data_IF_261051358825
#
_entry.id   IF_261051358825
#
_cell.length_a   1.000
_cell.length_b   1.000
_cell.length_c   1.000
_cell.angle_alpha   90.00
_cell.angle_beta   90.00
_cell.angle_gamma   90.00
#
_symmetry.space_group_name_H-M   'P 1'
#
loop_
_entity.id
_entity.type
_entity.pdbx_description
1 polymer ?
#
# COMPACT_ATOMS: atom_id res chain seq x y z
N UNK A 1 19.51 -13.23 -61.33
CA UNK A 1 18.97 -13.54 -59.98
C UNK A 1 19.20 -12.65 -59.13
N UNK A 2 18.68 -11.81 -58.35
CA UNK A 2 19.69 -11.23 -57.12
C UNK A 2 18.30 -11.11 -56.14
N UNK A 3 18.60 -11.49 -54.97
CA UNK A 3 17.12 -11.46 -53.79
C UNK A 3 17.54 -10.18 -53.33
N UNK A 4 16.16 -9.31 -53.17
CA UNK A 4 16.24 -8.04 -52.29
C UNK A 4 15.94 -8.76 -50.69
N UNK A 5 16.41 -8.91 -49.88
CA UNK A 5 16.70 -9.09 -48.55
C UNK A 5 15.80 -8.18 -48.01
N UNK A 6 14.94 -7.49 -47.33
CA UNK A 6 14.16 -7.20 -46.56
C UNK A 6 14.42 -7.12 -45.19
N UNK A 7 15.19 -6.31 -44.83
CA UNK A 7 15.41 -6.81 -43.21
C UNK A 7 14.35 -5.89 -42.25
N UNK A 8 13.70 -6.92 -41.62
CA UNK A 8 12.32 -5.95 -40.33
C UNK A 8 13.35 -6.19 -39.37
N UNK A 9 13.61 -4.69 -38.97
CA UNK A 9 14.02 -4.32 -37.96
C UNK A 9 12.91 -4.37 -36.82
N UNK A 10 12.67 -5.58 -36.05
CA UNK A 10 11.82 -5.47 -34.63
C UNK A 10 12.58 -4.84 -33.63
N UNK A 11 11.94 -3.46 -33.40
CA UNK A 11 11.97 -2.45 -32.24
C UNK A 11 11.48 -3.19 -31.44
N UNK A 12 12.06 -3.81 -29.73
CA UNK A 12 11.58 -4.57 -29.34
C UNK A 12 11.30 -3.02 -28.05
N UNK A 13 10.67 -2.62 -28.18
CA UNK A 13 9.87 -1.65 -27.07
C UNK A 13 9.56 -2.10 -25.46
N UNK A 14 11.46 -2.58 -24.95
CA UNK A 14 10.95 -2.38 -23.55
C UNK A 14 10.66 -1.97 -23.05
N UNK A 15 8.81 -1.42 -22.39
CA UNK A 15 8.38 -1.24 -21.75
C UNK A 15 9.41 -1.39 -19.97
N UNK A 16 10.23 -0.59 -19.67
CA UNK A 16 10.65 -0.97 -18.30
C UNK A 16 9.75 -0.95 -17.63
N UNK A 17 8.73 -1.88 -16.80
CA UNK A 17 8.15 -1.36 -15.50
C UNK A 17 9.07 -0.68 -15.05
N UNK A 18 8.71 0.49 -14.51
CA UNK A 18 9.23 1.11 -13.59
C UNK A 18 8.61 0.55 -11.88
N UNK A 19 9.01 -0.43 -11.56
CA UNK A 19 8.43 -1.07 -10.61
C UNK A 19 9.27 -0.17 -9.61
N UNK A 20 7.88 0.76 -8.53
CA UNK A 20 7.50 1.67 -7.37
C UNK A 20 8.59 0.64 -6.50
N UNK A 21 9.45 1.56 -6.05
CA UNK A 21 10.43 1.21 -5.08
C UNK A 21 9.95 1.14 -3.44
N UNK A 22 8.65 0.61 -3.44
CA UNK A 22 7.50 1.00 -2.85
C UNK A 22 6.70 -0.15 -1.99
N UNK A 23 6.75 -0.29 -0.72
CA UNK A 23 6.69 -1.65 -0.01
C UNK A 23 5.46 -1.32 0.81
N UNK A 24 4.73 -1.57 1.69
CA UNK A 24 4.19 -1.63 3.07
C UNK A 24 4.45 -3.16 4.03
N UNK A 25 4.95 -2.46 5.24
CA UNK A 25 4.33 -3.14 6.29
C UNK A 25 3.29 -3.32 6.81
N UNK A 26 2.86 -4.65 8.00
CA UNK A 26 1.62 -5.16 8.35
C UNK A 26 1.96 -6.13 9.39
N UNK A 27 1.14 -5.66 11.00
CA UNK A 27 1.25 -6.49 11.94
C UNK A 27 1.12 -8.25 11.69
N UNK A 28 0.93 -8.46 12.89
CA UNK A 28 0.31 -10.14 13.23
C UNK A 28 -0.74 -10.28 13.11
N UNK A 29 -1.58 -9.53 13.46
CA UNK A 29 -2.95 -9.06 13.40
C UNK A 29 -3.63 -8.89 12.14
N UNK A 30 -3.23 -7.90 11.40
CA UNK A 30 -3.08 -7.34 10.20
C UNK A 30 -3.25 -8.61 8.79
N UNK A 31 -1.83 -9.09 9.08
CA UNK A 31 -1.24 -9.64 8.17
C UNK A 31 -2.28 -11.36 7.91
N UNK A 32 -2.29 -11.40 9.20
CA UNK A 32 -3.28 -12.66 9.43
C UNK A 32 -4.87 -12.69 8.41
N UNK A 33 -5.20 -11.52 8.26
CA UNK A 33 -6.73 -11.09 8.19
C UNK A 33 -6.90 -10.25 6.97
N UNK A 34 -5.89 -10.08 6.26
CA UNK A 34 -6.25 -9.57 4.49
C UNK A 34 -6.54 -10.57 3.37
N UNK A 35 -8.07 -10.35 2.73
CA UNK A 35 -8.49 -10.97 1.68
C UNK A 35 -7.78 -10.94 0.80
N UNK A 36 -7.77 -12.23 -0.08
CA UNK A 36 -7.19 -12.12 -1.40
C UNK A 36 -7.55 -11.43 -2.31
N UNK A 37 -8.47 -10.64 -2.34
CA UNK A 37 -8.96 -9.56 -3.23
C UNK A 37 -8.32 -8.10 -2.77
N UNK A 38 -7.73 -8.11 -1.57
CA UNK A 38 -7.18 -6.96 -0.85
C UNK A 38 -5.86 -6.99 -0.83
N UNK A 39 -5.18 -8.09 -1.35
CA UNK A 39 -3.42 -8.91 -1.17
C UNK A 39 -3.74 -8.33 -2.75
N UNK A 40 -4.40 -8.89 -3.92
CA UNK A 40 -4.48 -8.18 -5.11
C UNK A 40 -4.60 -6.76 -5.57
N UNK A 41 -5.01 -5.99 -4.46
CA UNK A 41 -5.07 -4.74 -4.74
C UNK A 41 -4.10 -4.14 -4.09
N UNK A 42 -3.32 -4.76 -3.50
CA UNK A 42 -2.41 -3.98 -2.35
C UNK A 42 -0.56 -4.18 -3.46
N UNK A 43 -0.62 -5.64 -3.99
CA UNK A 43 0.06 -5.76 -4.99
C UNK A 43 0.48 -5.09 -6.62
N UNK A 44 -0.44 -4.23 -6.82
CA UNK A 44 -0.87 -3.42 -7.89
C UNK A 44 -0.02 -1.76 -7.69
N UNK A 45 -0.15 -1.57 -6.36
CA UNK A 45 1.20 -0.66 -5.76
C UNK A 45 1.93 -0.98 -5.32
N UNK A 46 2.33 -1.98 -4.37
CA UNK A 46 3.75 -1.90 -3.81
C UNK A 46 4.62 -3.55 -4.44
N UNK A 47 5.68 -3.63 -4.67
CA UNK A 47 6.77 -4.62 -4.93
C UNK A 47 7.36 -5.43 -3.67
N UNK A 48 6.91 -4.90 -2.82
CA UNK A 48 7.24 -5.54 -1.46
C UNK A 48 6.16 -5.26 -0.27
N UNK A 49 6.37 -6.50 0.93
CA UNK A 49 5.89 -6.56 2.11
C UNK A 49 6.89 -6.98 2.52
N UNK A 50 6.66 -6.45 4.43
CA UNK A 50 7.36 -6.44 5.62
C UNK A 50 6.03 -7.04 6.55
N UNK A 51 6.02 -8.13 7.18
CA UNK A 51 5.09 -8.79 7.98
C UNK A 51 5.91 -8.81 9.30
N UNK A 52 5.02 -8.90 10.67
CA UNK A 52 5.54 -8.72 11.58
C UNK A 52 5.35 -10.72 11.94
N UNK A 53 7.13 -11.31 12.19
CA UNK A 53 6.82 -13.04 12.65
C UNK A 53 6.91 -13.35 13.91
N UNK A 54 7.23 -12.46 14.54
CA UNK A 54 7.14 -12.30 16.16
C UNK A 54 6.31 -11.10 16.71
N UNK A 55 5.37 -11.21 17.89
CA UNK A 55 5.38 -10.30 18.84
C UNK A 55 5.57 -10.69 19.97
N UNK A 56 6.45 -9.78 20.51
CA UNK A 56 7.31 -9.59 21.61
C UNK A 56 6.49 -9.77 22.83
N UNK A 57 6.58 -11.03 23.35
CA UNK A 57 5.54 -11.58 24.61
C UNK A 57 4.63 -12.67 24.95
N UNK A 58 4.23 -12.43 23.20
CA UNK A 58 3.15 -13.53 22.91
C UNK A 58 3.30 -14.16 21.45
N UNK A 59 5.20 -14.23 21.25
CA UNK A 59 5.69 -15.32 20.26
C UNK A 59 5.58 -15.49 19.04
N UNK A 60 5.52 -16.47 18.38
CA UNK A 60 5.82 -16.49 16.84
C UNK A 60 4.23 -16.13 16.68
N UNK A 61 3.91 -15.64 15.27
CA UNK A 61 2.25 -15.10 14.25
C UNK A 61 2.56 -16.74 13.44
N UNK A 62 1.56 -17.36 14.30
CA UNK A 62 1.43 -18.94 12.86
C UNK A 62 0.64 -18.34 11.76
N UNK A 63 0.26 -17.48 11.53
CA UNK A 63 -0.39 -16.95 10.49
C UNK A 63 0.57 -16.47 9.22
N UNK A 64 1.49 -16.15 9.95
CA UNK A 64 2.71 -15.83 9.00
C UNK A 64 2.43 -16.65 7.31
N UNK A 65 3.02 -17.93 7.41
CA UNK A 65 3.01 -18.52 6.66
C UNK A 65 2.15 -18.37 5.10
N UNK A 66 0.61 -18.44 5.88
CA UNK A 66 -0.97 -18.49 4.87
C UNK A 66 -0.54 -16.97 4.21
N UNK A 67 -0.50 -15.75 5.02
CA UNK A 67 -0.10 -14.41 4.60
C UNK A 67 1.18 -14.45 3.92
N UNK A 68 2.36 -14.99 3.85
CA UNK A 68 3.43 -15.00 2.95
C UNK A 68 2.94 -15.73 1.49
N UNK A 69 1.95 -16.89 1.33
CA UNK A 69 1.67 -17.80 0.01
C UNK A 69 0.15 -16.69 -0.50
N UNK A 70 -0.24 -15.83 0.13
CA UNK A 70 -0.98 -15.12 -0.26
C UNK A 70 -0.33 -13.72 -1.01
N UNK A 71 0.39 -13.20 -0.29
CA UNK A 71 1.09 -11.88 -0.79
C UNK A 71 2.10 -12.71 -2.22
N UNK A 72 2.77 -13.66 -2.17
CA UNK A 72 3.21 -14.58 -3.20
C UNK A 72 2.24 -14.85 -4.66
N UNK A 73 0.87 -15.04 -4.18
CA UNK A 73 -0.13 -15.50 -5.01
C UNK A 73 -0.54 -14.02 -5.89
N UNK A 74 -0.87 -13.21 -4.99
CA UNK A 74 -0.82 -12.02 -5.40
C UNK A 74 0.02 -10.87 -6.36
N UNK A 75 1.36 -11.70 -6.24
CA UNK A 75 2.81 -11.04 -7.37
C UNK A 75 3.61 -10.56 -6.48
N UNK A 76 3.39 -10.32 -5.19
CA UNK A 76 4.21 -9.38 -4.44
C UNK A 76 5.54 -10.44 -3.91
N UNK A 77 6.54 -10.14 -4.91
CA UNK A 77 7.83 -11.00 -5.13
C UNK A 77 8.78 -11.06 -3.98
N UNK A 78 8.91 -9.78 -3.52
CA UNK A 78 9.95 -9.49 -2.36
C UNK A 78 9.27 -9.83 -1.21
N UNK A 79 9.10 -10.42 -0.15
CA UNK A 79 8.56 -10.51 1.39
C UNK A 79 10.05 -10.28 2.16
N UNK A 80 9.63 -9.42 3.31
CA UNK A 80 10.68 -9.48 4.99
C UNK A 80 9.78 -9.95 5.61
N UNK A 81 10.64 -9.98 6.88
CA UNK A 81 9.77 -10.18 8.06
C UNK A 81 10.33 -8.52 9.23
N UNK A 82 9.47 -8.89 9.78
CA UNK A 82 10.10 -8.24 11.29
C UNK A 82 9.93 -8.67 12.75
N UNK A 83 10.60 -8.84 13.67
CA UNK A 83 10.32 -9.38 14.83
C UNK A 83 10.35 -8.58 16.06
N UNK A 84 9.47 -7.89 16.59
CA UNK A 84 9.86 -7.09 17.81
C UNK A 84 9.81 -8.05 19.03
N UNK A 85 10.79 -7.81 19.61
CA UNK A 85 11.47 -8.35 20.80
C UNK A 85 11.79 -7.68 22.30
N UNK A 86 11.63 -7.92 23.20
CA UNK A 86 12.42 -6.68 24.21
C UNK A 86 12.30 -7.35 25.52
N UNK A 87 13.48 -7.14 26.24
CA UNK A 87 14.11 -7.81 27.37
C UNK A 87 13.21 -7.73 28.77
N UNK A 88 12.17 -6.94 28.87
CA UNK A 88 11.07 -7.15 29.96
C UNK A 88 9.91 -8.41 29.32
N UNK A 89 9.48 -8.57 28.37
CA UNK A 89 8.70 -9.53 27.15
C UNK A 89 9.19 -10.98 27.81
N UNK A 90 7.65 -11.23 28.09
CA UNK A 90 7.62 -12.99 28.60
C UNK A 90 8.14 -14.10 27.83
N UNK A 91 9.53 -14.30 27.52
CA UNK A 91 9.89 -15.59 26.98
C UNK A 91 10.41 -15.49 25.53
N UNK A 92 10.79 -13.87 25.65
CA UNK A 92 11.87 -12.99 24.21
C UNK A 92 13.26 -13.48 24.66
N UNK A 93 14.01 -13.57 23.90
CA UNK A 93 15.25 -13.73 23.66
C UNK A 93 16.13 -14.79 22.51
N UNK A 94 17.34 -14.61 22.44
CA UNK A 94 18.09 -15.28 21.26
C UNK A 94 17.53 -16.59 21.30
N UNK A 95 16.63 -17.14 21.49
CA UNK A 95 16.13 -18.65 21.30
C UNK A 95 15.09 -18.57 20.44
N UNK A 96 14.56 -17.24 20.33
CA UNK A 96 12.78 -16.48 19.07
C UNK A 96 13.50 -17.01 18.03
N UNK A 97 14.99 -16.31 17.62
CA UNK A 97 15.49 -16.12 16.50
C UNK A 97 15.74 -17.71 15.90
N UNK A 98 15.95 -18.70 16.58
CA UNK A 98 16.28 -20.17 15.95
C UNK A 98 14.64 -20.60 16.07
N UNK A 99 13.96 -20.18 16.91
CA UNK A 99 12.09 -19.77 16.38
C UNK A 99 11.87 -20.11 15.17
N UNK A 100 12.26 -18.81 14.60
CA UNK A 100 11.40 -17.76 13.56
C UNK A 100 12.00 -18.49 12.22
N UNK A 101 13.91 -19.12 12.60
CA UNK A 101 14.50 -19.78 11.58
C UNK A 101 13.82 -21.12 11.11
N UNK A 102 13.26 -21.53 12.60
CA UNK A 102 12.58 -23.61 12.43
C UNK A 102 11.40 -23.06 12.11
N UNK A 103 10.73 -22.32 12.11
CA UNK A 103 9.27 -22.09 11.38
C UNK A 103 9.66 -21.91 9.89
N UNK A 104 10.22 -20.56 9.33
CA UNK A 104 10.39 -20.39 7.96
C UNK A 104 10.73 -21.39 7.06
N UNK A 105 12.10 -22.71 7.50
CA UNK A 105 12.52 -23.72 7.09
C UNK A 105 11.32 -25.13 7.21
N UNK A 106 10.36 -25.00 8.11
CA UNK A 106 9.40 -26.03 7.95
C UNK A 106 8.64 -25.33 6.69
N UNK A 107 8.31 -24.43 7.19
CA UNK A 107 7.29 -24.17 6.16
C UNK A 107 7.54 -23.68 4.97
N UNK A 108 9.02 -23.85 4.35
CA UNK A 108 9.83 -23.72 3.00
C UNK A 108 9.60 -22.22 2.66
N UNK A 109 9.46 -21.16 3.26
CA UNK A 109 9.46 -19.79 3.29
C UNK A 109 10.75 -19.58 3.56
N UNK A 110 11.23 -18.57 2.08
CA UNK A 110 12.26 -17.58 2.13
C UNK A 110 12.55 -16.47 2.12
N UNK A 111 12.55 -15.49 3.08
CA UNK A 111 12.57 -13.80 3.82
C UNK A 111 14.02 -13.46 2.45
N UNK A 112 13.62 -12.39 2.79
CA UNK A 112 14.81 -11.18 2.20
C UNK A 112 15.65 -11.14 3.30
N UNK A 113 14.86 -10.32 4.10
CA UNK A 113 15.06 -10.36 5.74
C UNK A 113 14.71 -10.49 7.27
N UNK A 114 14.90 -10.19 8.09
CA UNK A 114 14.35 -10.29 9.10
C UNK A 114 14.86 -9.34 10.12
N UNK A 115 13.74 -8.33 10.26
CA UNK A 115 14.23 -7.36 10.53
C UNK A 115 13.95 -6.96 12.16
N UNK A 116 15.37 -6.54 13.12
CA UNK A 116 14.82 -6.43 14.59
C UNK A 116 14.07 -5.06 14.86
N UNK A 117 12.90 -5.31 15.44
CA UNK A 117 12.07 -4.18 15.55
C UNK A 117 12.41 -3.64 16.79
N UNK A 118 13.00 -2.23 16.98
CA UNK A 118 13.30 -1.59 18.01
C UNK A 118 12.95 -0.13 18.34
N UNK A 119 11.68 -0.33 19.09
CA UNK A 119 11.23 1.02 19.59
C UNK A 119 10.72 0.88 21.09
N UNK A 120 9.78 1.90 21.68
CA UNK A 120 9.47 1.84 22.84
C UNK A 120 8.38 1.36 23.07
N UNK A 121 8.06 0.47 23.95
CA UNK A 121 6.35 0.58 24.27
C UNK A 121 6.43 0.17 25.84
N UNK A 122 5.44 0.23 26.20
CA UNK A 122 5.08 0.45 27.93
C UNK A 122 5.26 -1.14 28.47
N UNK A 123 6.42 -0.94 29.90
CA UNK A 123 6.73 -1.92 30.37
C UNK A 123 7.28 -3.31 29.36
N UNK A 124 8.17 -2.73 28.06
CA UNK A 124 8.73 -3.52 27.28
C UNK A 124 10.38 -3.47 27.12
N UNK A 125 10.93 -2.32 27.85
CA UNK A 125 12.45 -2.03 27.96
C UNK A 125 12.68 -1.77 29.31
N UNK A 126 13.57 -2.28 29.68
CA UNK A 126 14.52 -2.20 31.18
C UNK A 126 15.13 -0.16 31.20
N UNK A 127 14.76 0.04 32.44
CA UNK A 127 15.53 1.46 32.24
C UNK A 127 17.16 1.46 32.29
N UNK A 128 17.48 0.15 32.13
CA UNK A 128 18.83 0.62 31.52
C UNK A 128 19.25 0.22 30.03
N UNK A 129 19.08 1.34 28.91
CA UNK A 129 19.44 1.16 27.71
C UNK A 129 21.09 0.76 27.08
N UNK A 130 21.86 0.52 28.42
CA UNK A 130 23.08 -0.72 27.74
C UNK A 130 22.31 -2.06 27.66
N UNK A 131 22.02 -2.36 28.72
CA UNK A 131 21.25 -3.35 28.98
C UNK A 131 20.30 -4.28 27.54
N UNK A 132 19.75 -2.70 27.18
CA UNK A 132 18.72 -3.04 26.47
C UNK A 132 19.29 -3.38 25.27
N UNK A 133 20.18 -2.22 24.51
CA UNK A 133 21.38 -2.92 23.79
C UNK A 133 22.31 -3.94 23.75
N UNK A 134 22.90 -4.28 25.04
CA UNK A 134 23.55 -5.54 24.66
C UNK A 134 22.02 -6.83 24.55
N UNK A 135 21.04 -6.90 24.82
CA UNK A 135 19.74 -7.66 24.14
C UNK A 135 19.84 -7.72 22.86
N UNK A 136 19.75 -6.77 22.35
CA UNK A 136 19.42 -6.68 20.53
C UNK A 136 20.50 -6.91 20.34
N UNK A 137 22.06 -6.77 20.55
CA UNK A 137 23.23 -7.21 19.90
C UNK A 137 22.93 -8.85 19.87
N UNK A 138 22.46 -9.44 21.33
CA UNK A 138 22.32 -10.80 21.20
C UNK A 138 21.85 -11.36 20.34
N UNK A 139 20.26 -10.99 20.13
CA UNK A 139 19.46 -11.27 19.07
C UNK A 139 19.67 -10.98 17.53
N UNK A 140 20.62 -10.32 17.40
CA UNK A 140 21.24 -10.02 15.71
C UNK A 140 22.28 -10.99 15.91
N UNK A 141 23.06 -11.45 16.85
CA UNK A 141 23.97 -12.61 16.53
C UNK A 141 23.08 -13.73 16.59
N UNK A 142 22.18 -14.30 17.20
CA UNK A 142 22.05 -15.36 16.85
C UNK A 142 20.56 -15.05 15.66
N UNK A 143 19.89 -14.82 15.21
CA UNK A 143 19.66 -14.41 14.34
C UNK A 143 20.81 -15.12 12.86
N UNK A 144 21.90 -14.06 12.98
CA UNK A 144 23.05 -14.32 12.01
C UNK A 144 23.21 -15.86 11.95
N UNK A 145 23.48 -16.23 13.33
CA UNK A 145 23.97 -17.52 13.71
C UNK A 145 22.82 -18.92 13.22
N UNK A 146 21.49 -18.61 13.42
CA UNK A 146 20.44 -19.31 12.57
C UNK A 146 20.46 -19.51 11.24
N UNK A 147 20.89 -18.29 10.29
CA UNK A 147 21.28 -18.34 9.19
C UNK A 147 19.95 -17.31 8.29
N UNK A 148 19.56 -16.51 10.00
CA UNK A 148 19.21 -15.28 8.74
C UNK A 148 19.69 -14.34 8.96
N UNK A 149 19.21 -13.55 7.44
CA UNK A 149 19.25 -12.35 6.68
C UNK A 149 18.96 -11.10 7.86
N UNK A 150 19.79 -11.09 8.51
CA UNK A 150 19.40 -9.85 9.95
C UNK A 150 19.06 -8.33 9.15
N UNK A 151 18.61 -7.46 9.79
CA UNK A 151 18.51 -5.84 9.66
C UNK A 151 17.93 -4.78 10.87
N UNK A 152 18.37 -4.12 11.03
CA UNK A 152 17.58 -3.12 12.01
C UNK A 152 16.26 -2.11 11.44
N UNK A 153 15.59 -2.01 12.18
CA UNK A 153 14.51 -1.13 12.06
C UNK A 153 14.09 -0.46 13.58
N UNK A 154 14.12 0.68 13.34
CA UNK A 154 13.74 2.27 14.65
C UNK A 154 13.73 3.29 13.71
N UNK A 155 13.72 4.59 14.82
CA UNK A 155 13.71 5.56 14.65
C UNK A 155 14.95 6.62 14.91
N UNK A 156 15.29 7.37 14.30
CA UNK A 156 16.34 8.55 15.23
C UNK A 156 15.94 8.45 17.08
N UNK A 157 14.55 8.91 17.08
CA UNK A 157 13.83 9.37 18.72
C UNK A 157 13.93 7.81 19.33
N UNK A 158 13.02 6.74 18.38
CA UNK A 158 13.47 5.66 18.76
C UNK A 158 14.80 4.80 19.28
N UNK A 159 15.32 4.85 18.48
CA UNK A 159 17.09 4.26 19.32
C UNK A 159 17.72 4.58 20.39
N UNK A 160 17.45 6.15 20.32
CA UNK A 160 18.48 6.58 21.44
C UNK A 160 17.56 6.73 23.01
N UNK A 161 16.11 6.74 22.85
CA UNK A 161 15.75 6.25 23.76
C UNK A 161 15.55 4.57 24.24
N UNK A 162 15.75 3.72 23.55
CA UNK A 162 15.50 2.28 23.49
C UNK A 162 17.27 1.94 24.05
N UNK A 163 18.11 1.86 23.17
CA UNK A 163 19.13 1.31 22.84
C UNK A 163 20.29 2.38 23.09
N UNK A 164 19.74 3.76 23.64
CA UNK A 164 21.03 5.19 24.02
C UNK A 164 22.02 5.26 23.06
N UNK A 165 23.68 5.02 23.03
CA UNK A 165 24.14 5.24 22.19
C UNK A 165 24.87 3.99 21.33
N UNK A 166 24.27 2.70 21.62
CA UNK A 166 24.73 1.12 20.54
C UNK A 166 25.04 2.02 19.15
N UNK A 167 26.07 1.35 18.81
CA UNK A 167 26.35 1.48 17.32
C UNK A 167 27.33 0.38 16.58
N UNK A 168 27.28 -0.49 17.25
CA UNK A 168 27.92 -1.85 16.85
C UNK A 168 27.46 -3.01 16.30
N UNK A 169 25.74 -2.52 15.30
CA UNK A 169 24.86 -2.68 14.78
C UNK A 169 24.98 -2.43 13.67
N UNK A 170 25.77 -1.27 13.01
CA UNK A 170 25.78 -0.62 11.25
C UNK A 170 26.15 -1.57 10.44
N UNK A 171 26.71 -2.61 10.83
CA UNK A 171 27.49 -3.25 9.56
C UNK A 171 26.01 -4.25 9.05
N UNK A 172 24.83 -4.34 9.74
CA UNK A 172 23.37 -4.54 9.43
C UNK A 172 23.00 -3.70 8.41
N UNK A 173 21.79 -4.08 7.78
CA UNK A 173 21.15 -3.34 6.91
C UNK A 173 20.14 -2.07 7.75
N UNK A 174 19.98 -1.21 7.53
CA UNK A 174 18.69 -0.45 8.33
C UNK A 174 17.77 0.29 7.41
N UNK A 175 16.55 -0.24 7.92
CA UNK A 175 15.35 -0.04 7.78
C UNK A 175 14.56 1.60 8.73
N UNK A 176 14.51 2.76 8.42
CA UNK A 176 13.99 3.99 9.38
C UNK A 176 12.97 4.28 9.22
N UNK A 177 11.93 4.75 10.30
CA UNK A 177 10.94 5.40 10.51
C UNK A 177 11.17 7.07 10.45
N UNK A 178 10.57 7.23 9.27
CA UNK A 178 10.60 9.28 9.39
C UNK A 178 9.25 9.58 8.51
N UNK A 179 8.35 9.56 9.07
CA UNK A 179 6.79 10.45 8.47
C UNK A 179 6.47 11.51 8.17
N UNK A 180 7.69 12.29 7.13
CA UNK A 180 7.51 12.98 6.58
C UNK A 180 6.58 12.62 4.90
N UNK A 181 6.23 11.72 5.06
CA UNK A 181 5.00 11.33 3.67
C UNK A 181 6.15 11.45 2.56
N UNK A 182 7.34 10.93 2.32
CA UNK A 182 8.24 11.54 1.48
C UNK A 182 9.24 10.02 1.46
N UNK A 183 8.67 9.16 0.15
CA UNK A 183 9.29 8.15 -0.39
C UNK A 183 10.98 8.18 -0.54
N UNK A 184 11.57 8.82 -0.34
CA UNK A 184 12.91 9.07 -0.72
C UNK A 184 13.95 9.58 0.29
N UNK A 185 15.43 8.67 0.40
CA UNK A 185 16.35 8.96 1.08
C UNK A 185 17.06 10.36 1.40
N UNK A 186 15.97 11.51 0.94
CA UNK A 186 16.85 12.84 1.11
C UNK A 186 16.89 13.84 2.24
N UNK A 187 16.67 12.87 3.34
CA UNK A 187 16.48 13.54 4.38
C UNK A 187 17.52 12.91 5.91
N UNK A 188 18.58 12.97 5.45
CA UNK A 188 19.86 12.96 6.22
C UNK A 188 19.97 12.56 7.22
N UNK A 189 19.84 13.26 8.35
CA UNK A 189 19.69 13.82 9.28
C UNK A 189 18.63 12.63 10.55
N UNK A 190 17.80 12.23 9.76
CA UNK A 190 16.89 11.17 10.18
C UNK A 190 17.29 9.81 10.40
N UNK A 191 18.75 9.14 9.33
CA UNK A 191 18.90 7.57 9.15
C UNK A 191 20.27 7.71 9.84
N UNK A 192 20.99 9.06 10.45
CA UNK A 192 22.43 8.71 10.74
C UNK A 192 22.29 8.60 12.34
N UNK A 193 22.09 7.77 12.84
CA UNK A 193 21.89 7.58 14.75
C UNK A 193 22.39 5.92 13.87
N UNK A 194 23.08 5.19 15.13
CA UNK A 194 23.39 4.07 15.59
C UNK A 194 24.92 3.34 14.75
N UNK A 195 25.42 4.61 14.15
CA UNK A 195 26.65 4.45 13.48
C UNK A 195 26.22 3.77 12.12
N UNK A 196 25.06 4.16 11.60
CA UNK A 196 24.55 4.08 10.56
C UNK A 196 24.85 5.49 9.85
N UNK A 197 24.56 5.48 8.06
CA UNK A 197 25.05 6.23 7.07
C UNK A 197 24.55 5.96 5.89
N UNK A 198 23.62 4.54 5.36
CA UNK A 198 23.04 4.54 4.54
C UNK A 198 21.88 3.48 4.67
N UNK A 199 20.62 3.87 4.47
CA UNK A 199 20.13 3.15 4.32
C UNK A 199 19.61 2.38 3.79
N UNK A 200 19.10 0.85 3.89
CA UNK A 200 18.02 0.21 2.44
C UNK A 200 16.49 0.46 2.34
N UNK A 201 15.94 0.99 3.62
CA UNK A 201 14.80 1.00 3.56
C UNK A 201 13.74 1.95 4.21
N UNK A 202 12.96 3.22 4.29
CA UNK A 202 12.59 4.32 4.77
C UNK A 202 10.90 3.73 5.56
N UNK A 203 10.51 3.47 6.13
CA UNK A 203 8.87 3.63 6.64
C UNK A 203 8.92 4.71 6.46
N UNK A 204 7.48 5.64 5.79
CA UNK A 204 7.46 7.14 5.62
C UNK A 204 5.69 7.57 6.11
N UNK A 205 5.67 6.42 6.12
CA UNK A 205 4.30 7.03 6.23
C UNK A 205 3.48 5.90 7.10
N UNK A 206 3.58 6.13 8.61
CA UNK A 206 2.43 5.13 9.22
C UNK A 206 1.26 5.11 9.87
N UNK A 207 0.43 4.25 9.94
CA UNK A 207 -1.13 3.94 10.32
C UNK A 207 -2.17 4.15 9.08
N UNK A 208 -2.16 4.35 7.89
CA UNK A 208 -2.54 4.75 7.10
C UNK A 208 -3.80 3.50 6.47
N UNK A 209 -4.34 3.76 5.18
CA UNK A 209 -5.08 2.98 4.47
C UNK A 209 -4.65 2.44 3.34
N UNK A 210 -4.34 1.19 2.58
CA UNK A 210 -4.59 1.03 1.29
C UNK A 210 -5.31 -0.03 0.94
N UNK A 211 -6.03 -0.20 0.39
CA UNK A 211 -6.87 -1.35 -0.52
C UNK A 211 -7.77 -1.60 0.74
N UNK A 212 -8.20 -0.65 1.60
CA UNK A 212 -9.33 -1.35 2.95
C UNK A 212 -8.55 -2.27 4.16
N UNK A 213 -6.97 -2.30 3.89
CA UNK A 213 -5.97 -2.80 4.87
C UNK A 213 -5.24 -1.52 5.64
N UNK A 214 -4.94 -1.73 6.66
CA UNK A 214 -4.56 -0.47 7.73
C UNK A 214 -3.27 -1.42 7.74
N UNK A 215 -2.20 -0.26 6.93
CA UNK A 215 -1.01 -0.45 6.83
C UNK A 215 0.18 0.97 6.74
N UNK A 216 1.44 0.46 6.95
CA UNK A 216 2.64 1.62 6.87
C UNK A 216 3.34 1.57 5.81
N UNK A 217 3.53 2.57 5.07
CA UNK A 217 4.34 3.02 4.10
C UNK A 217 5.59 2.46 3.84
N UNK A 218 6.66 1.84 3.13
CA UNK A 218 7.74 1.69 2.67
C UNK A 218 8.39 1.91 1.28
N UNK A 219 9.27 2.71 1.77
CA UNK A 219 10.16 3.41 0.55
C UNK A 219 11.67 2.28 0.44
N UNK A 220 11.97 1.21 -0.50
CA UNK A 220 13.49 0.72 -0.87
C UNK A 220 14.12 0.60 -1.79
N UNK A 221 14.27 1.97 -2.29
CA UNK A 221 15.04 2.27 -3.60
C UNK A 221 15.97 3.09 -3.54
N UNK A 222 16.69 3.13 -4.81
CA UNK A 222 17.87 3.93 -4.95
C UNK A 222 17.63 5.65 -5.49
N UNK A 223 16.47 5.81 -5.61
CA UNK A 223 15.90 7.47 -5.66
C UNK A 223 14.39 7.71 -6.18
N UNK A 224 14.04 9.09 -5.16
CA UNK A 224 12.31 9.12 -4.76
C UNK A 224 11.54 8.63 -5.51
N UNK A 225 11.21 7.34 -5.54
CA UNK A 225 9.90 7.12 -6.28
C UNK A 225 8.44 7.52 -5.93
N UNK A 226 7.98 7.53 -7.18
CA UNK A 226 6.31 7.87 -7.12
C UNK A 226 5.63 7.28 -5.88
N UNK A 227 5.64 6.87 -5.22
CA UNK A 227 4.99 5.64 -3.86
C UNK A 227 3.03 6.08 -4.35
N UNK A 228 2.20 5.44 -4.72
CA UNK A 228 0.77 6.00 -5.16
C UNK A 228 -0.03 5.76 -3.31
N UNK A 229 -0.12 6.85 -2.97
CA UNK A 229 -1.07 6.93 -1.69
C UNK A 229 -1.90 6.78 -2.42
N UNK A 230 -2.61 5.30 -1.94
CA UNK A 230 -3.77 4.82 -2.35
C UNK A 230 -5.08 5.09 -1.54
N UNK A 231 -5.64 6.33 -1.62
CA UNK A 231 -6.98 7.12 -1.74
C UNK A 231 -8.06 6.36 -2.66
N UNK A 232 -8.65 4.90 -1.92
CA UNK A 232 -9.51 4.44 -3.40
C UNK A 232 -10.47 3.19 -3.33
N UNK A 233 -11.44 3.42 -2.68
CA UNK A 233 -12.76 2.32 -3.04
C UNK A 233 -13.45 1.65 -4.30
N UNK A 234 -13.37 0.41 -4.99
CA UNK A 234 -14.20 -0.13 -5.37
C UNK A 234 -14.10 0.24 -6.49
N UNK A 235 -14.84 -1.35 -7.53
CA UNK A 235 -14.25 -2.44 -9.08
C UNK A 235 -14.82 -1.28 -10.01
N UNK A 236 -13.61 -2.08 -11.16
CA UNK A 236 -14.08 -1.27 -12.75
C UNK A 236 -13.38 -1.87 -13.12
N UNK A 237 -13.41 -2.23 -14.31
CA UNK A 237 -12.24 -2.33 -15.70
C UNK A 237 -11.62 -1.63 -16.57
N UNK A 238 -10.77 -1.04 -17.03
CA UNK A 238 -9.90 -0.57 -18.56
C UNK A 238 -9.58 0.63 -17.99
N UNK A 239 -8.08 0.96 -18.87
CA UNK A 239 -7.25 1.66 -19.35
C UNK A 239 -6.99 3.27 -19.10
N UNK A 240 -6.45 3.43 -18.24
CA UNK A 240 -5.87 4.91 -17.76
C UNK A 240 -5.58 6.01 -18.08
N UNK A 241 -5.27 6.88 -17.17
CA UNK A 241 -4.52 7.41 -17.68
C UNK A 241 -4.31 8.76 -16.65
N UNK A 242 -3.37 8.66 -15.04
CA UNK A 242 -3.42 9.64 -14.29
C UNK A 242 -3.58 11.01 -14.19
N UNK A 243 -4.09 11.58 -12.89
CA UNK A 243 -3.70 13.04 -11.88
C UNK A 243 -4.35 12.90 -10.82
N UNK A 244 -3.82 13.25 -9.87
CA UNK A 244 -4.62 12.90 -8.31
C UNK A 244 -5.43 13.81 -8.10
N UNK A 245 -6.58 14.27 -7.12
CA UNK A 245 -6.73 14.67 -6.17
C UNK A 245 -8.81 14.84 -5.09
N UNK A 246 -8.27 13.64 -3.90
CA UNK A 246 -9.35 14.21 -3.16
C UNK A 246 -10.61 13.16 -3.34
N UNK A 247 -11.13 12.42 -2.37
CA UNK A 247 -12.64 12.24 -1.67
C UNK A 247 -13.69 11.79 -2.96
N UNK A 248 -13.80 10.39 -2.49
CA UNK A 248 -15.05 9.97 -3.31
C UNK A 248 -16.49 9.94 -3.13
N UNK A 249 -17.29 8.99 -3.66
CA UNK A 249 -18.13 7.95 -3.49
C UNK A 249 -19.15 7.77 -4.58
N UNK A 250 -18.99 6.64 -4.63
CA UNK A 250 -19.28 5.84 -6.46
C UNK A 250 -20.55 5.40 -6.61
N UNK A 251 -20.98 5.34 -8.13
CA UNK A 251 -22.07 4.79 -8.65
C UNK A 251 -22.28 4.94 -9.94
N UNK A 252 -22.01 4.38 -11.01
CA UNK A 252 -22.73 4.21 -12.46
C UNK A 252 -21.79 3.28 -13.50
N UNK A 253 -22.76 3.28 -14.73
CA UNK A 253 -21.76 2.44 -15.82
C UNK A 253 -21.87 3.47 -17.30
N UNK A 254 -21.23 3.21 -17.72
CA UNK A 254 -21.06 3.52 -19.57
C UNK A 254 -19.67 3.77 -20.15
N UNK A 255 -19.08 4.04 -21.17
CA UNK A 255 -18.48 3.55 -22.41
C UNK A 255 -17.87 5.40 -22.86
N UNK A 256 -16.52 5.79 -22.67
CA UNK A 256 -15.72 6.71 -23.49
C UNK A 256 -16.63 7.95 -23.37
N UNK A 257 -15.59 8.80 -23.11
CA UNK A 257 -13.89 9.01 -23.21
C UNK A 257 -13.72 10.28 -22.47
N UNK A 258 -12.61 10.49 -21.59
CA UNK A 258 -12.05 11.93 -20.84
C UNK A 258 -12.50 12.24 -19.78
N UNK A 259 -11.96 12.66 -18.81
CA UNK A 259 -12.16 12.53 -17.55
C UNK A 259 -11.77 13.88 -16.53
N UNK A 260 -12.32 14.44 -15.46
CA UNK A 260 -11.81 15.42 -14.81
C UNK A 260 -12.52 14.76 -13.24
N UNK A 261 -11.50 16.01 -12.13
CA UNK A 261 -11.58 15.96 -10.91
C UNK A 261 -13.00 16.13 -10.08
N UNK A 262 -12.63 15.57 -8.82
CA UNK A 262 -13.37 16.05 -7.38
C UNK A 262 -15.14 15.36 -7.64
N UNK A 263 -15.02 14.78 -5.79
CA UNK A 263 -16.25 15.22 -5.23
C UNK A 263 -17.34 14.76 -5.09
N UNK A 264 -17.72 13.35 -4.92
CA UNK A 264 -18.52 13.02 -4.19
C UNK A 264 -20.03 12.31 -4.87
N UNK A 265 -20.32 10.89 -4.39
CA UNK A 265 -21.80 10.22 -4.58
C UNK A 265 -22.30 9.77 -5.84
N UNK A 266 -22.66 8.88 -6.35
CA UNK A 266 -22.47 8.41 -7.99
C UNK A 266 -23.70 7.86 -8.07
N UNK A 267 -24.56 7.39 -8.96
CA UNK A 267 -25.47 6.49 -10.02
C UNK A 267 -25.27 6.86 -11.22
N UNK A 268 -24.75 6.29 -12.20
CA UNK A 268 -24.81 6.25 -13.65
C UNK A 268 -25.58 5.34 -14.79
N UNK A 269 -25.68 5.86 -16.06
CA UNK A 269 -25.60 5.50 -17.68
C UNK A 269 -25.68 6.46 -18.30
N UNK A 270 -25.08 6.21 -19.32
CA UNK A 270 -24.94 6.82 -20.43
C UNK A 270 -23.48 7.42 -20.76
N UNK A 271 -23.28 7.88 -22.41
CA UNK A 271 -21.94 8.11 -23.45
C UNK A 271 -21.67 9.34 -23.39
N UNK A 272 -20.27 9.84 -23.50
CA UNK A 272 -20.40 11.46 -23.58
C UNK A 272 -20.04 12.18 -22.70
N UNK A 273 -18.72 13.53 -23.07
CA UNK A 273 -17.99 14.00 -22.01
C UNK A 273 -18.63 15.11 -21.77
N UNK A 274 -18.58 16.81 -20.93
CA UNK A 274 -17.07 17.03 -20.11
C UNK A 274 -18.02 17.53 -19.10
N UNK A 275 -16.81 17.55 -18.05
CA UNK A 275 -17.08 18.75 -16.47
C UNK A 275 -18.15 19.19 -16.15
N UNK A 276 -18.65 19.65 -14.62
CA UNK A 276 -17.63 18.88 -13.50
C UNK A 276 -18.28 19.87 -12.45
N UNK A 277 -17.65 19.81 -11.04
CA UNK A 277 -17.64 20.89 -9.94
C UNK A 277 -19.42 20.32 -9.18
N UNK A 278 -19.23 19.33 -8.05
CA UNK A 278 -19.50 19.78 -6.68
C UNK A 278 -21.18 19.12 -6.15
N UNK A 279 -21.26 18.41 -5.22
CA UNK A 279 -22.38 17.59 -4.54
C UNK A 279 -23.66 17.34 -4.79
N UNK A 280 -23.42 16.03 -5.56
CA UNK A 280 -24.18 14.73 -5.54
C UNK A 280 -25.67 14.50 -5.74
N UNK A 281 -26.12 13.50 -5.61
CA UNK A 281 -27.34 12.28 -5.64
C UNK A 281 -27.78 12.21 -7.07
N UNK A 282 -27.31 10.47 -7.61
CA UNK A 282 -27.75 9.82 -8.79
C UNK A 282 -29.02 9.27 -9.05
N UNK A 283 -28.90 9.22 -10.24
CA UNK A 283 -30.10 7.49 -10.70
C UNK A 283 -29.77 8.35 -12.41
N UNK A 284 -29.75 7.08 -13.42
CA UNK A 284 -29.09 6.62 -14.71
C UNK A 284 -29.93 6.25 -15.49
N UNK A 285 -29.92 7.15 -17.05
CA UNK A 285 -30.99 6.83 -17.81
C UNK A 285 -30.50 7.59 -19.35
N UNK A 286 -29.30 7.14 -19.84
CA UNK A 286 -28.73 8.19 -21.12
C UNK A 286 -29.50 7.86 -22.52
N UNK A 287 -29.33 9.16 -23.38
CA UNK A 287 -29.18 9.50 -24.73
C UNK A 287 -29.43 11.13 -24.89
N UNK A 288 -28.34 11.49 -25.93
CA UNK A 288 -28.62 12.78 -26.39
C UNK A 288 -27.94 14.46 -26.09
N UNK A 289 -27.60 15.10 -26.87
CA UNK A 289 -26.75 15.96 -26.65
C UNK A 289 -27.63 17.29 -26.61
N UNK A 290 -26.77 18.33 -25.86
CA UNK A 290 -27.03 19.67 -26.27
C UNK A 290 -27.11 20.33 -25.04
N UNK A 291 -26.12 21.51 -24.03
CA UNK A 291 -26.55 22.90 -23.87
C UNK A 291 -27.44 23.23 -23.60
N UNK A 292 -27.67 23.83 -22.50
CA UNK A 292 -28.87 25.08 -21.79
C UNK A 292 -28.32 25.40 -20.39
N UNK A 293 -28.40 27.04 -20.46
CA UNK A 293 -28.39 27.57 -18.83
C UNK A 293 -29.41 27.78 -18.25
N UNK A 294 -29.87 27.67 -16.61
CA UNK A 294 -30.69 28.79 -16.32
C UNK A 294 -30.35 28.15 -14.40
N UNK A 295 -31.11 28.74 -14.09
CA UNK A 295 -31.08 29.08 -12.41
C UNK A 295 -32.33 28.65 -11.71
N UNK A 296 -32.24 28.17 -10.25
CA UNK A 296 -33.54 28.32 -9.22
C UNK A 296 -34.30 26.88 -8.72
N UNK A 297 -34.34 26.84 -7.34
CA UNK A 297 -34.51 25.61 -6.85
C UNK A 297 -35.69 24.52 -6.69
N UNK A 298 -35.32 23.83 -5.57
CA UNK A 298 -36.81 23.08 -5.18
C UNK A 298 -36.84 22.06 -5.57
N UNK A 299 -36.48 20.69 -4.76
CA UNK A 299 -36.44 19.34 -5.43
C UNK A 299 -37.17 18.63 -4.96
N UNK A 300 -38.18 17.44 -5.68
CA UNK A 300 -38.87 16.80 -4.66
C UNK A 300 -39.14 15.61 -6.35
N UNK A 301 -39.25 14.17 -6.01
CA UNK A 301 -38.94 13.16 -7.08
C UNK A 301 -39.24 11.56 -6.51
N UNK A 302 -41.04 11.12 -7.20
CA UNK A 302 -41.05 9.47 -6.79
C UNK A 302 -41.39 9.01 -8.50
N UNK A 303 -41.13 8.05 -8.69
CA UNK A 303 -41.09 7.31 -10.00
C UNK A 303 -41.69 5.93 -9.81
N UNK A 304 -42.35 5.72 -10.51
CA UNK A 304 -43.04 4.10 -10.93
C UNK A 304 -43.44 3.74 -11.79
N UNK A 305 -43.40 2.78 -12.56
CA UNK A 305 -43.87 2.28 -13.57
C UNK A 305 -43.80 2.07 -15.04
N UNK A 306 -43.72 0.60 -15.84
CA UNK A 306 -44.48 0.09 -17.04
C UNK A 306 -44.25 0.24 -17.92
N UNK A 307 -44.07 -0.53 -19.07
CA UNK A 307 -43.51 -0.84 -20.32
C UNK A 307 -45.09 0.00 -21.53
N UNK A 308 -44.77 -0.24 -22.57
CA UNK A 308 -45.22 -0.40 -23.68
C UNK A 308 -44.82 0.55 -24.99
N UNK A 309 -45.22 -0.20 -26.49
CA UNK A 309 -44.98 0.69 -27.31
C UNK A 309 -45.71 2.04 -27.62
N UNK A 310 -45.33 2.44 -28.73
CA UNK A 310 -46.33 3.69 -29.67
C UNK A 310 -45.61 3.80 -30.63
N UNK A 311 -45.84 4.35 -31.71
CA UNK A 311 -45.19 5.25 -32.93
C UNK A 311 -46.42 6.59 -33.21
N UNK A 312 -45.51 7.33 -33.28
CA UNK A 312 -47.28 8.43 -33.90
C UNK A 312 -46.19 9.66 -34.14
N UNK A 313 -46.12 10.25 -35.10
CA UNK A 313 -45.78 11.84 -35.89
C UNK A 313 -46.80 12.44 -35.81
N UNK A 314 -46.96 13.83 -35.27
CA UNK A 314 -48.32 14.86 -35.11
C UNK A 314 -47.65 16.19 -34.84
N UNK A 315 -47.40 17.28 -35.87
CA UNK A 315 -47.40 19.04 -35.79
C UNK A 315 -48.85 19.52 -34.96
N UNK A 316 -48.57 20.35 -34.15
CA UNK A 316 -50.16 21.04 -33.87
C UNK A 316 -49.61 22.10 -33.20
N UNK A 317 -49.88 23.82 -33.50
CA UNK A 317 -49.46 25.13 -32.41
C UNK A 317 -50.80 25.10 -31.94
N UNK A 318 -51.09 25.29 -30.76
CA UNK A 318 -52.51 26.30 -30.68
C UNK A 318 -52.69 26.38 -29.13
N UNK A 319 -53.12 27.77 -28.87
CA UNK A 319 -53.34 28.64 -27.17
C UNK A 319 -54.47 29.06 -26.63
N UNK A 320 -53.88 28.94 -25.56
CA UNK A 320 -55.37 29.61 -24.61
C UNK A 320 -56.37 28.71 -23.63
N UNK A 321 -56.68 29.32 -22.80
CA UNK A 321 -57.72 29.76 -21.69
C UNK A 321 -59.16 28.94 -22.07
N UNK A 322 -59.89 28.24 -21.46
CA UNK A 322 -59.49 28.32 -19.53
C UNK A 322 -60.27 27.69 -18.63
#
# INVERSE_FOLDING_TARGET
MNKSIISFLFVLLSVSLIYADCGIDVDADTSGSISSSDWSCLAGSNSKVIMQIYSGGYGLNTAFAGAYAAAQAAGISQIDAYAFLCNECSGDGPSSLSQIASYLSSNGISVGYVWLDVEQCSGCWSGDMGQNGDFVVSLAQAGQAAGLNMGVYSSLGEWSQTVGSLSSLSNLPQWYAHYDNNPSFSDTQFYQFGGWNNPIMKQYQGNTNQCGVSVDLDFFGSGGATCASGSGSGSGSGSGSTTSSGSGSGSGSGSGSGSTTSSGSGSGSGSGSTTSSGSGSGSGSGSGSGSGSGTTSSGSGSGSGSSSSGSGSGSGSGSSNN
#
